data_IF_570557008878
#
_entry.id   IF_570557008878
#
_cell.length_a   1.000
_cell.length_b   1.000
_cell.length_c   1.000
_cell.angle_alpha   90.00
_cell.angle_beta   90.00
_cell.angle_gamma   90.00
#
_symmetry.space_group_name_H-M   'P 1'
#
loop_
_entity.id
_entity.type
_entity.pdbx_description
1 polymer ?
#
# COMPACT_ATOMS: atom_id res chain seq x y z
N UNK A 1 14.38 45.08 -9.26
CA UNK A 1 15.31 45.22 -8.69
C UNK A 1 16.08 46.82 -8.96
N UNK A 2 16.27 47.71 -8.04
CA UNK A 2 16.90 48.42 -8.44
C UNK A 2 18.39 48.56 -7.97
N UNK A 3 19.07 48.31 -9.08
CA UNK A 3 20.79 47.86 -8.68
C UNK A 3 21.84 49.22 -8.38
N UNK A 4 21.01 50.02 -8.64
CA UNK A 4 22.17 51.70 -9.12
C UNK A 4 23.10 52.22 -7.74
N UNK A 5 22.83 51.65 -6.59
CA UNK A 5 23.17 51.85 -5.44
C UNK A 5 23.86 51.00 -4.56
N UNK A 6 24.03 49.81 -5.35
CA UNK A 6 25.18 48.97 -5.50
C UNK A 6 26.59 48.94 -6.11
N UNK A 7 27.45 48.30 -5.53
CA UNK A 7 28.88 48.31 -5.45
C UNK A 7 28.68 46.62 -6.35
N UNK A 8 29.34 46.94 -7.61
CA UNK A 8 29.22 45.21 -8.34
C UNK A 8 31.15 45.29 -7.96
N UNK A 9 31.90 44.59 -7.61
CA UNK A 9 33.34 44.24 -7.44
C UNK A 9 33.58 43.64 -8.82
N UNK A 10 34.34 44.14 -9.45
CA UNK A 10 34.59 43.75 -10.68
C UNK A 10 35.43 42.41 -10.57
N UNK A 11 36.65 42.07 -9.63
CA UNK A 11 37.22 40.66 -9.59
C UNK A 11 36.24 39.59 -8.97
N UNK A 12 35.25 40.17 -8.24
CA UNK A 12 34.35 38.80 -7.76
C UNK A 12 33.38 38.71 -9.20
N UNK A 13 33.06 39.50 -9.48
CA UNK A 13 31.74 39.26 -10.67
C UNK A 13 32.87 38.48 -12.05
N UNK A 14 34.39 38.75 -12.08
CA UNK A 14 34.91 37.87 -13.01
C UNK A 14 35.04 36.07 -12.92
N UNK A 15 35.38 36.28 -11.41
CA UNK A 15 35.52 35.04 -10.25
C UNK A 15 34.55 34.14 -10.70
N UNK A 16 32.86 34.93 -10.43
CA UNK A 16 31.99 34.20 -10.31
C UNK A 16 31.43 34.18 -12.19
N UNK A 17 31.61 34.78 -12.90
CA UNK A 17 31.25 34.06 -14.23
C UNK A 17 32.21 33.32 -14.66
N UNK A 18 33.65 33.04 -14.13
CA UNK A 18 34.58 32.42 -15.01
C UNK A 18 33.83 31.12 -13.93
N UNK A 19 33.13 30.89 -12.50
CA UNK A 19 33.11 29.71 -12.41
C UNK A 19 31.89 28.90 -12.55
N UNK A 20 30.58 29.91 -13.52
CA UNK A 20 29.81 29.84 -14.20
C UNK A 20 30.41 29.17 -15.77
N UNK A 21 30.95 29.45 -16.55
CA UNK A 21 31.72 28.96 -17.75
C UNK A 21 32.05 27.69 -17.60
N UNK A 22 32.62 26.81 -16.01
CA UNK A 22 33.01 25.57 -15.72
C UNK A 22 31.50 24.63 -16.15
N UNK A 23 29.88 25.47 -15.86
CA UNK A 23 28.77 24.65 -16.05
C UNK A 23 28.14 24.94 -16.92
N UNK A 24 28.01 25.99 -17.58
CA UNK A 24 27.48 26.20 -18.71
C UNK A 24 27.97 26.67 -19.86
N UNK A 25 28.09 26.47 -21.35
CA UNK A 25 28.41 26.85 -22.47
C UNK A 25 28.51 28.14 -22.52
N UNK A 26 29.63 28.85 -23.08
CA UNK A 26 29.77 30.30 -22.80
C UNK A 26 28.67 30.96 -23.71
N UNK A 27 28.51 29.92 -24.77
CA UNK A 27 27.43 31.02 -25.74
C UNK A 27 25.84 31.51 -24.79
N UNK A 28 25.66 30.12 -24.46
CA UNK A 28 23.96 30.23 -23.51
C UNK A 28 24.07 31.81 -22.40
N UNK A 29 25.71 31.10 -21.68
CA UNK A 29 25.88 32.65 -20.23
C UNK A 29 25.70 33.94 -20.89
N UNK A 30 26.61 33.60 -21.63
CA UNK A 30 26.49 35.41 -22.78
C UNK A 30 25.10 35.60 -22.96
N UNK A 31 24.25 35.16 -23.86
CA UNK A 31 23.00 35.44 -23.97
C UNK A 31 22.11 35.82 -22.91
N UNK A 32 22.63 34.96 -21.76
CA UNK A 32 21.63 35.29 -20.84
C UNK A 32 22.12 36.20 -19.52
N UNK A 33 23.20 37.03 -19.83
CA UNK A 33 23.51 37.87 -19.68
C UNK A 33 23.29 39.28 -20.47
N UNK A 34 23.69 39.04 -21.68
CA UNK A 34 22.99 40.35 -22.49
C UNK A 34 21.96 40.50 -22.26
N UNK A 35 20.94 39.81 -22.16
CA UNK A 35 19.11 39.42 -21.58
C UNK A 35 19.24 40.25 -20.48
N UNK A 36 20.00 39.89 -19.32
CA UNK A 36 19.57 40.53 -18.02
C UNK A 36 19.78 41.82 -17.96
N UNK A 37 20.87 42.30 -18.46
CA UNK A 37 21.73 43.96 -18.55
C UNK A 37 20.61 44.47 -19.52
N UNK A 38 19.67 43.91 -20.35
CA UNK A 38 18.88 44.45 -20.92
C UNK A 38 18.07 44.63 -20.01
N UNK A 39 17.32 43.66 -19.60
CA UNK A 39 16.31 44.09 -18.48
C UNK A 39 16.59 45.63 -17.13
N UNK A 40 17.49 45.36 -17.41
CA UNK A 40 18.26 46.26 -16.05
C UNK A 40 17.87 47.63 -16.51
N UNK A 41 18.21 47.86 -17.83
CA UNK A 41 17.98 49.42 -18.38
C UNK A 41 18.89 49.57 -19.31
N UNK A 42 19.93 48.79 -19.41
CA UNK A 42 21.51 49.05 -20.20
C UNK A 42 20.86 49.13 -21.89
N UNK A 43 21.17 50.10 -22.49
CA UNK A 43 21.43 50.38 -23.68
C UNK A 43 21.92 49.25 -24.81
N UNK A 44 21.22 49.24 -25.96
CA UNK A 44 22.25 47.40 -26.28
C UNK A 44 23.42 47.51 -26.68
N UNK A 45 23.92 48.75 -27.42
CA UNK A 45 25.49 49.23 -27.19
C UNK A 45 26.33 49.26 -26.73
N UNK A 46 25.73 49.19 -25.23
CA UNK A 46 26.91 49.24 -24.15
C UNK A 46 26.30 47.63 -24.07
N UNK A 47 25.19 46.70 -24.00
CA UNK A 47 25.31 45.36 -23.66
C UNK A 47 26.12 44.26 -24.54
N UNK A 48 26.25 45.00 -26.15
CA UNK A 48 26.69 44.02 -26.97
C UNK A 48 28.63 44.48 -26.77
N UNK A 49 28.94 45.63 -25.69
CA UNK A 49 30.31 45.76 -25.43
C UNK A 49 30.22 44.62 -24.40
N UNK A 50 29.93 44.88 -23.45
CA UNK A 50 30.12 44.35 -22.23
C UNK A 50 30.42 42.76 -22.62
N UNK A 51 29.44 42.01 -23.08
CA UNK A 51 29.46 40.80 -23.53
C UNK A 51 29.98 40.48 -24.96
N UNK A 52 30.79 40.90 -25.08
CA UNK A 52 31.69 41.05 -26.43
C UNK A 52 30.66 40.26 -27.81
N UNK A 53 29.98 40.90 -27.94
CA UNK A 53 28.61 39.86 -29.10
C UNK A 53 28.40 41.44 -29.95
N UNK A 54 27.85 40.66 -30.98
CA UNK A 54 27.32 41.69 -32.13
C UNK A 54 26.19 42.51 -31.70
N UNK A 55 26.00 43.29 -31.57
CA UNK A 55 24.30 44.37 -31.57
C UNK A 55 23.23 44.05 -31.90
N UNK A 56 23.70 43.17 -33.29
CA UNK A 56 22.39 41.88 -34.12
C UNK A 56 22.10 41.04 -33.59
N UNK A 57 23.08 40.42 -32.93
CA UNK A 57 22.77 39.31 -32.01
C UNK A 57 22.31 39.27 -30.53
N UNK A 58 22.56 40.71 -29.85
CA UNK A 58 21.67 40.89 -28.41
C UNK A 58 20.34 41.25 -28.92
N UNK A 59 19.91 42.27 -29.88
CA UNK A 59 18.66 42.46 -30.70
C UNK A 59 17.93 41.13 -31.07
N UNK A 60 18.37 40.26 -31.37
CA UNK A 60 17.89 39.44 -31.94
C UNK A 60 17.47 37.95 -30.53
N UNK A 61 18.20 37.72 -29.84
CA UNK A 61 18.31 37.08 -28.48
C UNK A 61 17.10 38.09 -27.76
N UNK A 62 16.90 39.62 -27.59
CA UNK A 62 15.75 40.30 -26.80
C UNK A 62 14.32 39.85 -27.17
N UNK A 63 14.76 40.10 -29.09
CA UNK A 63 13.41 39.70 -29.43
C UNK A 63 12.38 38.10 -29.70
N UNK A 64 13.53 37.43 -29.44
CA UNK A 64 13.27 35.92 -29.48
C UNK A 64 13.06 35.47 -27.92
N UNK A 65 13.93 36.03 -27.18
CA UNK A 65 13.37 35.73 -25.51
C UNK A 65 11.92 36.09 -25.37
N UNK A 66 11.74 37.41 -25.66
CA UNK A 66 10.40 38.26 -25.09
C UNK A 66 9.38 37.47 -26.20
N UNK A 67 9.38 36.38 -27.23
CA UNK A 67 8.24 35.78 -27.45
C UNK A 67 8.23 34.28 -27.20
N UNK A 68 9.23 33.75 -27.03
CA UNK A 68 9.34 32.81 -26.97
C UNK A 68 9.62 31.98 -25.43
N UNK A 69 10.01 32.80 -24.74
CA UNK A 69 10.66 32.55 -23.51
C UNK A 69 11.83 31.99 -23.00
N UNK A 70 12.17 31.41 -22.16
CA UNK A 70 13.16 30.89 -21.42
C UNK A 70 13.88 29.68 -22.53
N UNK A 71 12.88 29.08 -23.57
CA UNK A 71 13.37 28.06 -24.46
C UNK A 71 14.04 28.50 -25.65
N UNK A 72 13.95 30.14 -25.59
CA UNK A 72 14.72 30.75 -26.56
C UNK A 72 16.22 30.84 -26.81
N UNK A 73 16.46 30.29 -25.34
CA UNK A 73 18.27 31.09 -25.18
C UNK A 73 18.81 29.43 -25.37
N UNK A 74 18.17 28.78 -26.29
CA UNK A 74 18.85 27.21 -26.00
C UNK A 74 18.79 27.37 -27.74
N UNK A 75 19.97 26.92 -28.46
CA UNK A 75 20.26 26.99 -29.86
C UNK A 75 19.66 24.97 -30.25
N UNK A 76 18.36 25.87 -31.07
CA UNK A 76 17.80 24.67 -31.94
C UNK A 76 18.13 23.99 -32.66
N UNK A 77 19.34 23.73 -33.01
CA UNK A 77 20.21 23.76 -34.19
C UNK A 77 20.91 22.09 -33.09
N UNK A 78 21.94 23.06 -32.20
CA UNK A 78 22.34 21.75 -31.33
C UNK A 78 21.40 20.82 -30.42
N UNK A 79 20.88 19.42 -30.95
CA UNK A 79 20.41 18.93 -29.83
C UNK A 79 21.95 18.19 -29.04
N UNK A 80 22.48 19.07 -28.45
CA UNK A 80 23.03 18.70 -27.14
C UNK A 80 22.01 18.86 -26.35
N UNK A 81 21.99 17.08 -26.11
CA UNK A 81 20.98 16.47 -25.05
C UNK A 81 22.09 16.25 -23.70
N UNK A 82 21.99 17.88 -23.06
CA UNK A 82 22.30 17.71 -21.53
C UNK A 82 20.71 17.00 -21.04
N UNK A 83 20.86 16.25 -20.05
CA UNK A 83 19.56 16.02 -19.24
C UNK A 83 18.70 16.68 -18.75
N UNK A 84 18.10 17.77 -19.33
CA UNK A 84 16.86 18.34 -19.44
C UNK A 84 15.94 17.13 -19.01
N UNK A 85 15.79 16.87 -17.28
CA UNK A 85 14.79 16.33 -16.59
C UNK A 85 13.72 17.32 -17.25
N UNK A 86 13.22 16.44 -18.27
CA UNK A 86 11.65 16.92 -18.68
C UNK A 86 10.91 16.34 -17.39
N UNK A 87 11.12 17.46 -16.38
CA UNK A 87 9.82 17.29 -15.56
C UNK A 87 8.77 16.91 -16.56
N UNK A 88 8.42 15.76 -17.04
CA UNK A 88 7.35 14.86 -17.06
C UNK A 88 6.60 15.37 -15.81
N UNK A 89 5.64 16.23 -16.19
CA UNK A 89 4.29 16.38 -15.16
C UNK A 89 3.67 15.81 -15.37
N UNK A 90 4.37 14.54 -15.09
CA UNK A 90 3.36 13.14 -14.70
C UNK A 90 3.89 13.00 -13.57
N UNK A 91 2.92 12.90 -12.49
CA UNK A 91 3.13 12.75 -11.30
C UNK A 91 4.36 12.06 -10.66
N UNK A 92 5.21 12.19 -9.60
CA UNK A 92 6.02 10.54 -9.20
C UNK A 92 5.20 9.17 -9.59
N UNK A 93 5.92 8.69 -10.24
CA UNK A 93 5.38 6.83 -9.81
C UNK A 93 5.55 6.25 -9.09
N UNK A 94 4.11 6.17 -7.82
CA UNK A 94 4.45 5.57 -6.79
C UNK A 94 4.81 3.88 -7.25
N UNK A 95 5.49 2.64 -6.85
CA UNK A 95 5.28 1.90 -7.37
C UNK A 95 5.13 0.90 -6.23
N UNK A 96 4.73 -0.21 -5.78
CA UNK A 96 4.77 -1.05 -4.99
C UNK A 96 5.50 -2.30 -5.48
N UNK A 97 6.47 -2.80 -5.07
CA UNK A 97 6.76 -4.01 -5.04
C UNK A 97 7.42 -4.91 -3.85
N UNK A 98 7.41 -6.07 -3.30
CA UNK A 98 7.49 -7.02 -3.03
C UNK A 98 9.05 -7.60 -2.80
N UNK A 99 9.80 -7.55 -1.70
CA UNK A 99 11.03 -7.50 -1.62
C UNK A 99 11.57 -8.11 -0.68
N UNK A 100 11.86 -9.36 -1.09
CA UNK A 100 12.35 -10.43 0.32
C UNK A 100 10.84 -10.33 1.40
N UNK A 101 11.33 -9.90 2.81
CA UNK A 101 10.72 -10.09 3.73
C UNK A 101 9.57 -8.58 3.99
N UNK A 102 10.27 -7.63 2.77
CA UNK A 102 9.45 -6.45 3.00
C UNK A 102 8.53 -5.40 1.82
N UNK A 103 7.42 -5.46 1.69
CA UNK A 103 7.01 -4.62 0.64
C UNK A 103 7.84 -3.29 0.75
N UNK A 104 8.19 -2.68 -0.16
CA UNK A 104 8.80 -1.83 -0.60
C UNK A 104 8.24 -0.92 -1.97
N UNK A 105 7.81 0.49 -1.06
CA UNK A 105 6.89 1.51 -1.75
C UNK A 105 7.96 2.49 -2.55
N UNK A 106 8.10 2.47 -3.57
CA UNK A 106 9.44 3.96 -4.51
C UNK A 106 8.42 4.61 -4.66
N UNK A 107 8.99 5.62 -4.09
CA UNK A 107 8.57 7.60 -4.84
C UNK A 107 9.28 8.11 -5.74
N UNK A 108 8.98 7.87 -6.82
CA UNK A 108 10.01 8.37 -7.71
C UNK A 108 11.73 7.60 -7.99
N UNK A 109 12.42 9.03 -8.29
CA UNK A 109 13.86 7.92 -8.81
C UNK A 109 14.93 7.81 -7.53
N UNK A 110 14.93 6.81 -7.20
CA UNK A 110 16.23 6.28 -6.73
C UNK A 110 16.34 5.67 -5.51
N UNK A 111 15.84 7.03 -4.31
CA UNK A 111 15.98 6.50 -2.69
C UNK A 111 14.73 7.15 -1.64
N UNK A 112 13.62 7.75 -2.25
CA UNK A 112 12.46 7.90 -1.40
C UNK A 112 11.83 6.15 -1.38
N UNK A 113 12.30 5.24 -0.54
CA UNK A 113 11.45 4.05 -0.42
C UNK A 113 11.23 4.08 1.44
N UNK A 114 9.25 3.87 1.28
CA UNK A 114 9.13 3.24 2.47
C UNK A 114 9.32 1.42 2.42
N UNK A 115 9.72 0.98 3.19
CA UNK A 115 9.99 -0.81 3.77
C UNK A 115 9.16 -0.67 4.79
N UNK A 116 8.07 -1.69 4.67
CA UNK A 116 7.27 -2.05 5.52
C UNK A 116 7.23 -3.58 5.78
N UNK A 117 7.90 -3.79 6.71
CA UNK A 117 7.83 -5.82 7.04
C UNK A 117 6.60 -6.08 6.59
N UNK A 118 6.70 -8.07 6.49
CA UNK A 118 5.51 -8.30 5.43
C UNK A 118 4.41 -8.63 7.39
N UNK A 119 5.32 -9.33 7.78
CA UNK A 119 5.31 -9.58 9.52
C UNK A 119 3.69 -8.00 9.77
N UNK A 120 3.79 -7.17 9.52
CA UNK A 120 3.13 -6.26 9.59
C UNK A 120 1.90 -5.75 8.78
N UNK A 121 1.26 -7.34 8.51
CA UNK A 121 0.04 -7.00 7.75
C UNK A 121 -0.90 -5.91 7.70
N UNK A 122 -1.31 -5.80 9.16
CA UNK A 122 -2.44 -4.01 9.03
C UNK A 122 -1.55 -3.20 8.49
N UNK A 123 -0.42 -2.75 9.09
CA UNK A 123 0.31 -1.42 8.46
C UNK A 123 0.23 -1.43 7.20
N UNK A 124 0.94 -2.52 6.68
CA UNK A 124 0.99 -2.72 5.42
C UNK A 124 -0.21 -2.74 4.27
N UNK A 125 -1.60 -3.31 4.98
CA UNK A 125 -2.28 -3.01 4.22
C UNK A 125 -2.99 -1.36 4.21
N UNK A 126 -3.09 -0.96 5.68
CA UNK A 126 -3.49 0.45 5.90
C UNK A 126 -2.46 1.33 4.61
N UNK A 127 -1.40 1.21 4.78
CA UNK A 127 -0.67 2.20 4.28
C UNK A 127 -0.68 1.87 2.03
N UNK A 128 -1.13 0.68 2.30
CA UNK A 128 -1.23 0.36 0.45
C UNK A 128 -2.10 1.02 -0.28
N UNK A 129 -3.62 0.51 0.68
CA UNK A 129 -5.07 0.84 0.38
C UNK A 129 -5.19 1.86 0.56
N UNK A 130 -4.43 2.70 1.44
CA UNK A 130 -4.79 4.35 1.56
C UNK A 130 -4.14 5.19 0.23
N UNK A 131 -2.36 4.70 -0.32
CA UNK A 131 -2.18 4.93 -1.55
C UNK A 131 -2.63 5.03 -2.94
N UNK A 132 -3.58 3.52 -2.59
CA UNK A 132 -4.67 3.16 -3.59
C UNK A 132 -5.80 4.57 -3.55
N UNK A 133 -6.34 4.55 -2.23
CA UNK A 133 -7.70 5.49 -2.34
C UNK A 133 -6.61 6.91 -3.05
N UNK A 134 -5.63 7.47 -2.75
CA UNK A 134 -5.37 8.43 -3.17
C UNK A 134 -5.08 8.67 -4.50
N UNK A 135 -5.11 7.81 -5.28
CA UNK A 135 -4.74 7.15 -7.01
C UNK A 135 -3.41 7.37 -7.03
N UNK A 136 -2.44 6.97 -6.17
CA UNK A 136 -1.06 7.23 -6.18
C UNK A 136 -0.88 5.44 -6.66
N UNK A 137 -1.18 4.54 -5.84
CA UNK A 137 -1.39 3.39 -6.68
C UNK A 137 -2.18 2.73 -7.44
N UNK A 138 -2.03 1.76 -8.55
CA UNK A 138 -2.93 0.76 -8.94
C UNK A 138 -3.56 0.03 -8.04
N UNK A 139 -4.63 -0.36 -8.50
CA UNK A 139 -4.96 -1.80 -7.85
C UNK A 139 -4.55 -3.22 -7.82
N UNK A 140 -4.59 -3.09 -9.30
CA UNK A 140 -3.88 -4.51 -9.79
C UNK A 140 -2.60 -4.71 -9.19
N UNK A 141 -1.56 -3.26 -8.97
CA UNK A 141 -0.48 -4.13 -8.91
C UNK A 141 -0.62 -4.08 -7.18
N UNK A 142 -1.13 -3.68 -6.43
CA UNK A 142 -1.47 -3.54 -4.92
C UNK A 142 -1.89 -4.81 -4.65
N UNK A 143 -2.64 -5.09 -5.47
CA UNK A 143 -3.65 -6.28 -4.93
C UNK A 143 -2.63 -7.76 -5.47
N UNK A 144 -1.96 -7.48 -6.50
CA UNK A 144 -0.49 -8.51 -6.48
C UNK A 144 0.80 -8.38 -5.38
N UNK A 145 0.99 -7.50 -4.94
CA UNK A 145 1.66 -7.14 -4.31
C UNK A 145 1.19 -8.14 -2.23
N UNK A 146 0.02 -7.73 -2.14
CA UNK A 146 -0.63 -7.98 -0.95
C UNK A 146 -1.64 -9.47 -1.01
N UNK A 147 -1.13 -10.07 -1.99
CA UNK A 147 -1.79 -11.43 -2.51
C UNK A 147 -3.31 -11.81 -2.34
N UNK A 148 -4.05 -10.48 -2.82
CA UNK A 148 -5.47 -10.26 -2.71
C UNK A 148 -6.09 -10.55 -4.07
N UNK A 149 -6.86 -10.77 -4.28
CA UNK A 149 -8.00 -9.94 -5.85
C UNK A 149 -8.43 -9.00 -5.83
N UNK A 150 -7.82 -8.20 -6.84
CA UNK A 150 -8.31 -6.98 -7.53
C UNK A 150 -9.61 -5.96 -6.67
N UNK A 151 -10.84 -7.26 -6.70
CA UNK A 151 -12.04 -6.69 -5.98
C UNK A 151 -12.09 -6.70 -4.58
N UNK A 152 -11.37 -7.41 -4.39
CA UNK A 152 -11.09 -7.43 -2.41
C UNK A 152 -10.31 -6.49 -2.26
N UNK A 153 -9.27 -6.02 -3.15
CA UNK A 153 -8.59 -4.54 -2.75
C UNK A 153 -9.58 -3.60 -3.01
N UNK A 154 -10.35 -3.77 -3.84
CA UNK A 154 -10.78 -1.85 -3.82
C UNK A 154 -11.94 -2.24 -2.91
N UNK A 155 -12.45 -3.19 -2.49
CA UNK A 155 -13.51 -3.43 -1.36
C UNK A 155 -12.90 -2.83 0.10
N UNK A 156 -11.85 -3.54 0.06
CA UNK A 156 -10.92 -2.91 1.42
C UNK A 156 -10.61 -1.70 1.68
N UNK A 157 -10.29 -0.90 0.12
CA UNK A 157 -9.59 0.36 0.34
C UNK A 157 -10.72 1.42 0.63
N UNK A 158 -12.62 0.99 -0.14
CA UNK A 158 -12.95 1.82 0.08
C UNK A 158 -13.80 1.78 1.29
N UNK A 159 -13.51 0.58 2.20
CA UNK A 159 -14.06 0.18 3.79
C UNK A 159 -12.59 0.89 4.47
N UNK A 160 -11.50 0.83 4.29
CA UNK A 160 -10.88 1.65 4.64
C UNK A 160 -10.98 3.17 4.73
N UNK A 161 -11.45 4.23 3.46
CA UNK A 161 -12.21 5.25 3.01
C UNK A 161 -12.81 6.72 4.27
N UNK A 162 -13.90 4.97 4.63
CA UNK A 162 -15.33 5.52 5.63
C UNK A 162 -15.36 4.99 6.75
N UNK A 163 -14.16 4.04 7.05
CA UNK A 163 -14.35 3.55 8.75
C UNK A 163 -12.67 3.21 9.51
N UNK A 164 -12.27 3.10 10.09
CA UNK A 164 -10.92 3.11 10.82
C UNK A 164 -10.44 1.79 10.80
N UNK A 165 -9.24 2.01 10.84
CA UNK A 165 -8.37 0.18 10.70
C UNK A 165 -9.04 -0.53 10.86
N UNK A 166 -8.76 -0.90 12.49
CA UNK A 166 -9.39 -1.23 13.51
C UNK A 166 -11.04 -2.00 12.33
N UNK A 167 -12.12 -1.22 12.21
CA UNK A 167 -12.75 -1.27 11.71
C UNK A 167 -12.67 -2.45 10.23
N UNK A 168 -12.09 -1.59 9.88
CA UNK A 168 -11.77 -2.20 8.27
C UNK A 168 -10.95 -3.34 7.71
N UNK A 169 -9.65 -3.85 8.59
CA UNK A 169 -8.62 -4.71 8.00
C UNK A 169 -8.02 -5.90 9.75
N UNK A 170 -8.97 -5.54 10.79
CA UNK A 170 -8.47 -6.15 11.64
C UNK A 170 -9.55 -7.33 11.36
N UNK A 171 -9.15 -8.66 11.47
CA UNK A 171 -10.05 -9.83 11.55
C UNK A 171 -11.26 -9.64 12.84
N UNK A 172 -12.39 -9.24 12.06
CA UNK A 172 -13.71 -9.92 13.18
C UNK A 172 -14.23 -10.69 13.55
N UNK A 173 -13.75 -12.04 12.70
CA UNK A 173 -14.51 -13.20 13.06
C UNK A 173 -13.51 -13.51 14.37
N UNK A 174 -14.52 -13.38 15.51
CA UNK A 174 -14.36 -13.86 17.12
C UNK A 174 -15.54 -15.10 16.20
N UNK A 175 -14.74 -16.43 15.84
CA UNK A 175 -15.19 -17.37 15.87
C UNK A 175 -16.43 -18.14 16.79
N UNK A 176 -17.45 -18.65 16.05
CA UNK A 176 -18.72 -19.03 16.95
C UNK A 176 -18.61 -19.39 18.27
N UNK A 177 -18.84 -18.08 19.27
CA UNK A 177 -18.24 -18.77 20.93
C UNK A 177 -19.26 -19.64 21.34
N UNK A 178 -20.40 -19.61 20.78
CA UNK A 178 -21.82 -20.12 21.63
C UNK A 178 -22.29 -21.23 20.66
N UNK A 179 -22.85 -22.49 21.01
CA UNK A 179 -23.58 -22.87 19.87
C UNK A 179 -25.23 -22.64 20.01
N UNK A 180 -25.58 -22.57 18.78
CA UNK A 180 -27.22 -21.94 18.79
C UNK A 180 -27.73 -22.82 18.11
N UNK A 181 -27.62 -24.24 17.89
CA UNK A 181 -28.29 -24.99 17.33
C UNK A 181 -28.56 -26.29 18.43
N UNK A 182 -27.25 -26.46 18.96
CA UNK A 182 -27.07 -27.56 19.96
C UNK A 182 -26.98 -27.06 21.91
N UNK A 183 -27.72 -26.51 22.04
CA UNK A 183 -28.39 -26.30 23.03
C UNK A 183 -27.65 -27.11 24.50
N UNK A 184 -27.83 -26.45 26.21
CA UNK A 184 -27.99 -27.74 26.81
C UNK A 184 -28.57 -28.95 26.91
N UNK A 185 -29.99 -28.42 26.59
CA UNK A 185 -30.65 -29.41 26.42
C UNK A 185 -30.46 -30.48 25.54
N UNK A 186 -30.19 -30.49 24.21
CA UNK A 186 -29.72 -31.10 23.10
C UNK A 186 -28.00 -31.66 23.58
N UNK A 187 -27.21 -31.02 24.21
CA UNK A 187 -26.27 -31.36 24.71
C UNK A 187 -26.38 -32.89 25.82
N UNK A 188 -27.19 -32.48 26.61
CA UNK A 188 -27.53 -33.70 27.93
C UNK A 188 -28.03 -34.58 27.22
N UNK A 189 -29.15 -34.96 26.07
CA UNK A 189 -29.71 -35.52 25.22
C UNK A 189 -28.55 -36.58 24.62
N UNK A 190 -27.56 -36.06 24.09
CA UNK A 190 -26.60 -36.38 23.40
C UNK A 190 -26.03 -37.34 23.95
N UNK A 191 -25.08 -37.17 25.27
CA UNK A 191 -24.46 -37.55 26.54
C UNK A 191 -25.37 -38.94 27.16
N UNK A 192 -26.74 -38.75 27.36
CA UNK A 192 -27.65 -40.00 27.96
C UNK A 192 -27.93 -40.72 26.96
N UNK A 193 -28.15 -40.49 25.48
CA UNK A 193 -28.44 -41.46 24.58
C UNK A 193 -27.28 -42.53 24.28
N UNK A 194 -25.96 -41.54 24.45
CA UNK A 194 -24.33 -42.02 24.31
C UNK A 194 -24.13 -43.26 25.21
N UNK A 195 -24.44 -43.14 26.25
CA UNK A 195 -24.27 -43.41 27.65
C UNK A 195 -25.07 -44.59 27.86
N UNK A 196 -26.05 -44.88 27.45
CA UNK A 196 -27.54 -45.87 27.38
C UNK A 196 -26.97 -46.92 26.82
N UNK A 197 -26.94 -46.19 25.22
CA UNK A 197 -26.76 -47.01 24.24
C UNK A 197 -24.96 -48.07 24.42
N UNK A 198 -24.29 -46.96 24.99
CA UNK A 198 -23.12 -47.63 25.11
C UNK A 198 -22.89 -48.91 26.31
N UNK A 199 -23.53 -48.85 27.16
CA UNK A 199 -23.99 -49.64 28.23
C UNK A 199 -24.72 -51.14 27.69
N UNK A 200 -25.92 -50.87 26.91
CA UNK A 200 -26.45 -51.85 26.55
C UNK A 200 -26.37 -52.35 25.03
N UNK A 201 -25.17 -51.84 25.05
CA UNK A 201 -24.53 -52.70 23.31
C UNK A 201 -25.06 -52.25 22.26
N UNK A 202 -25.78 -51.41 22.50
CA UNK A 202 -26.09 -50.75 20.81
C UNK A 202 -25.89 -49.66 20.06
N UNK A 203 -26.17 -49.41 19.19
CA UNK A 203 -25.19 -48.64 18.14
C UNK A 203 -25.18 -47.39 18.58
N UNK A 204 -23.83 -46.47 18.92
CA UNK A 204 -23.72 -45.49 19.15
C UNK A 204 -23.29 -44.36 18.28
N UNK A 205 -23.83 -45.12 16.64
CA UNK A 205 -23.17 -43.96 15.66
C UNK A 205 -23.97 -42.88 15.64
N UNK A 206 -23.01 -42.21 14.84
CA UNK A 206 -23.28 -40.32 15.09
C UNK A 206 -24.89 -39.99 14.39
N UNK A 207 -25.22 -41.37 13.25
CA UNK A 207 -26.40 -41.36 12.74
C UNK A 207 -27.27 -41.70 13.32
N UNK A 208 -27.68 -42.70 14.19
CA UNK A 208 -28.41 -43.30 15.11
C UNK A 208 -28.85 -42.29 16.55
N UNK A 209 -27.71 -41.37 16.43
CA UNK A 209 -27.83 -40.13 17.53
C UNK A 209 -28.39 -39.30 17.17
N UNK A 210 -28.78 -38.86 15.65
CA UNK A 210 -29.20 -37.83 15.75
C UNK A 210 -30.64 -37.63 15.51
N UNK A 211 -30.79 -39.03 15.15
CA UNK A 211 -32.02 -39.42 15.20
C UNK A 211 -32.89 -39.65 16.14
N UNK A 212 -32.13 -40.40 16.93
CA UNK A 212 -33.01 -40.05 18.57
C UNK A 212 -32.96 -39.10 19.33
N UNK A 213 -32.26 -38.10 19.11
CA UNK A 213 -32.14 -36.68 19.75
C UNK A 213 -32.80 -36.31 19.12
N UNK A 214 -33.25 -36.45 17.41
CA UNK A 214 -34.39 -34.92 16.71
C UNK A 214 -35.82 -36.14 17.31
N UNK A 215 -36.11 -37.08 17.60
CA UNK A 215 -37.37 -37.81 18.28
C UNK A 215 -37.48 -37.45 19.52
N UNK A 216 -36.81 -37.29 20.45
CA UNK A 216 -36.95 -36.65 21.52
C UNK A 216 -37.31 -35.03 21.46
N UNK A 217 -35.89 -34.59 21.12
CA UNK A 217 -36.14 -32.75 20.78
C UNK A 217 -35.98 -32.22 19.51
N UNK A 218 -36.83 -32.00 19.20
CA UNK A 218 -36.78 -31.04 17.44
C UNK A 218 -35.95 -30.01 16.97
N UNK A 219 -35.07 -30.28 17.51
CA UNK A 219 -33.79 -29.13 16.92
C UNK A 219 -33.00 -29.68 15.26
N UNK A 220 -33.62 -30.80 15.28
CA UNK A 220 -33.03 -31.18 13.72
C UNK A 220 -31.54 -31.19 13.53
N UNK A 221 -31.08 -31.47 14.45
CA UNK A 221 -29.46 -31.62 14.89
C UNK A 221 -29.00 -32.69 13.70
N UNK A 222 -28.07 -32.49 12.46
CA UNK A 222 -27.60 -33.25 11.77
C UNK A 222 -26.67 -34.43 12.56
N UNK A 223 -26.37 -35.27 12.05
CA UNK A 223 -25.18 -36.54 12.04
C UNK A 223 -24.14 -35.69 12.59
N UNK A 224 -23.44 -34.76 11.47
CA UNK A 224 -22.02 -34.57 11.32
C UNK A 224 -22.46 -33.56 12.54
N UNK A 225 -22.71 -32.87 13.33
CA UNK A 225 -22.90 -31.56 14.64
C UNK A 225 -22.81 -32.69 15.95
N UNK A 226 -23.83 -33.84 15.92
CA UNK A 226 -23.50 -34.45 16.67
C UNK A 226 -21.75 -35.71 17.02
N UNK A 227 -21.76 -35.71 15.88
CA UNK A 227 -20.26 -36.18 16.05
C UNK A 227 -19.13 -35.34 16.12
N UNK A 228 -19.43 -33.92 15.88
CA UNK A 228 -18.42 -32.98 16.29
C UNK A 228 -18.99 -32.88 18.27
N UNK A 229 -19.95 -32.90 18.44
CA UNK A 229 -20.66 -32.59 19.63
C UNK A 229 -19.82 -33.96 20.81
N UNK A 230 -20.01 -34.78 20.55
CA UNK A 230 -19.10 -36.02 21.03
C UNK A 230 -18.16 -36.25 21.28
N UNK A 231 -16.93 -35.54 19.86
CA UNK A 231 -15.61 -35.36 20.17
C UNK A 231 -15.48 -33.97 20.63
N UNK A 232 -16.23 -32.84 20.81
CA UNK A 232 -15.61 -31.82 21.28
C UNK A 232 -15.70 -31.66 22.95
N UNK A 233 -16.54 -32.94 23.21
CA UNK A 233 -16.99 -33.06 24.72
C UNK A 233 -16.10 -34.54 25.60
N UNK A 234 -15.30 -35.07 24.26
CA UNK A 234 -14.27 -35.89 25.03
C UNK A 234 -15.15 -37.38 25.22
N UNK A 235 -15.97 -37.82 24.41
CA UNK A 235 -16.95 -38.58 24.79
C UNK A 235 -16.40 -39.86 23.81
N UNK A 236 -15.85 -39.88 23.13
CA UNK A 236 -15.11 -40.89 22.03
C UNK A 236 -14.83 -42.16 22.73
N UNK A 237 -13.76 -41.35 23.59
CA UNK A 237 -13.20 -42.57 25.19
C UNK A 237 -14.12 -43.30 26.06
N UNK A 238 -15.11 -42.61 26.38
CA UNK A 238 -15.90 -42.63 27.34
C UNK A 238 -16.62 -44.17 27.14
N UNK A 239 -17.34 -44.22 25.53
CA UNK A 239 -18.40 -45.29 25.38
C UNK A 239 -17.53 -46.74 25.10
N UNK A 240 -16.11 -46.84 25.24
CA UNK A 240 -15.32 -48.18 25.47
C UNK A 240 -15.27 -48.53 27.13
N UNK A 241 -14.79 -47.00 27.94
CA UNK A 241 -15.21 -47.58 29.01
C UNK A 241 -15.75 -47.81 30.46
N UNK A 242 -17.25 -47.17 29.62
CA UNK A 242 -18.19 -46.60 30.26
C UNK A 242 -19.19 -48.00 30.95
N UNK A 243 -18.77 -49.41 29.50
CA UNK A 243 -19.52 -50.55 30.40
C UNK A 243 -18.87 -51.17 31.40
N UNK A 244 -17.48 -51.37 31.06
CA UNK A 244 -16.24 -51.65 32.53
C UNK A 244 -16.77 -50.72 33.89
N UNK A 245 -16.69 -49.71 33.51
CA UNK A 245 -16.92 -48.93 34.52
C UNK A 245 -18.00 -49.28 35.54
N UNK A 246 -19.63 -49.58 34.50
CA UNK A 246 -20.53 -50.19 35.43
C UNK A 246 -20.39 -51.53 35.92
N UNK A 247 -19.95 -52.33 35.00
CA UNK A 247 -19.61 -53.68 36.05
C UNK A 247 -18.52 -53.90 37.38
N UNK A 248 -17.68 -52.39 37.23
CA UNK A 248 -16.83 -52.80 38.13
C UNK A 248 -17.99 -52.05 39.49
N UNK A 249 -18.51 -51.12 39.22
CA UNK A 249 -19.47 -50.29 39.95
C UNK A 249 -21.01 -51.59 40.75
N UNK A 250 -21.35 -52.16 39.64
CA UNK A 250 -22.37 -53.57 39.75
C UNK A 250 -21.76 -54.57 40.74
N UNK A 251 -20.26 -55.04 40.52
CA UNK A 251 -19.43 -55.86 41.72
C UNK A 251 -19.28 -55.33 43.32
N UNK A 252 -19.01 -53.62 43.34
CA UNK A 252 -19.17 -53.30 44.41
C UNK A 252 -20.15 -53.04 45.30
N UNK A 253 -21.32 -53.22 44.78
CA UNK A 253 -22.79 -52.99 45.37
C UNK A 253 -23.48 -54.15 45.85
#
# INVERSE_FOLDING_TARGET
>A
MDCRYREFSPTKSEERINKALQVFPKGLLMRLLAFALHLLGLDRKAVAELVNTPVESVKTVVRIVMRDGFSAFRDRRRSEELPVAKASLSPPRITVRREGECYVVGFGPIENSLKIPISFRIQARTVLLSLVNASLLSVSETAAALGIHAAHCRELARKLASHDVVESLVDKRQGQKQDYLVGPEQKAEIIQQLAARAITGQSTSSDVLAEVVNEVIPAKVSARTVRWHIQKLGLTHIKTNLPQLVETLKKKS
#
